data_IF_403185584046
#
_entry.id   IF_403185584046
#
_cell.length_a   1.000
_cell.length_b   1.000
_cell.length_c   1.000
_cell.angle_alpha   90.00
_cell.angle_beta   90.00
_cell.angle_gamma   90.00
#
_symmetry.space_group_name_H-M   'P 1'
#
loop_
_entity.id
_entity.type
_entity.pdbx_description
1 polymer ?
#
# COMPACT_ATOMS: atom_id res chain seq x y z
N UNK A 1 1.99 -2.01 24.14
CA UNK A 1 1.70 -3.15 22.72
C UNK A 1 1.61 -2.19 21.52
N UNK A 2 3.05 -2.72 21.10
CA UNK A 2 3.60 -2.26 19.78
C UNK A 2 3.45 -3.71 19.11
N UNK A 3 2.57 -3.90 18.09
CA UNK A 3 2.68 -4.81 16.77
C UNK A 3 3.22 -4.61 15.66
N UNK A 4 4.95 -4.67 15.96
CA UNK A 4 5.41 -4.72 14.76
C UNK A 4 5.50 -6.03 14.13
N UNK A 5 4.17 -5.94 13.43
CA UNK A 5 3.74 -6.94 11.70
C UNK A 5 5.14 -6.72 11.12
N UNK A 6 6.49 -7.58 11.41
CA UNK A 6 7.79 -8.18 10.74
C UNK A 6 7.03 -9.18 9.25
N UNK A 7 6.11 -8.61 8.62
CA UNK A 7 5.92 -9.11 7.19
C UNK A 7 7.12 -8.97 7.11
N UNK A 8 7.55 -9.92 6.99
CA UNK A 8 9.04 -10.39 5.94
C UNK A 8 8.21 -10.37 4.26
N UNK A 9 8.55 -8.88 3.08
CA UNK A 9 7.98 -8.97 2.14
C UNK A 9 8.81 -9.12 1.11
N UNK A 10 9.15 -9.35 -0.13
CA UNK A 10 10.85 -9.78 -0.97
C UNK A 10 10.60 -7.48 -1.63
N UNK A 11 11.96 -7.25 -0.77
CA UNK A 11 12.57 -6.20 -1.92
C UNK A 11 11.70 -5.41 -2.48
N UNK A 12 10.92 -5.20 -2.16
CA UNK A 12 9.91 -3.59 -2.29
C UNK A 12 9.12 -3.04 -1.06
N UNK A 13 8.93 -1.62 -1.64
CA UNK A 13 8.28 -0.56 -0.44
C UNK A 13 7.51 -1.38 0.33
N UNK A 14 7.55 -1.33 1.90
CA UNK A 14 7.24 -1.66 3.07
C UNK A 14 5.51 -1.52 3.27
N UNK A 15 4.75 -2.30 3.64
CA UNK A 15 3.15 -2.15 3.57
C UNK A 15 3.07 -1.71 5.29
N UNK A 16 2.07 -0.76 6.03
CA UNK A 16 1.60 -0.59 7.14
C UNK A 16 0.47 -1.29 7.18
N UNK A 17 0.34 -2.14 8.56
CA UNK A 17 -0.93 -2.72 8.74
C UNK A 17 -1.86 -1.71 8.36
N UNK A 18 -2.43 -0.75 8.38
CA UNK A 18 -3.24 0.33 8.03
C UNK A 18 -3.59 0.69 6.63
N UNK A 19 -2.85 0.53 6.24
CA UNK A 19 -2.61 0.77 4.39
C UNK A 19 -3.21 -0.97 4.31
N UNK A 20 -2.72 -2.06 4.80
CA UNK A 20 -3.14 -3.31 4.76
C UNK A 20 -4.39 -3.50 4.70
N UNK A 21 -4.87 -3.56 5.52
CA UNK A 21 -6.18 -3.73 5.94
C UNK A 21 -7.47 -2.84 5.27
N UNK A 22 -6.65 -1.77 4.88
CA UNK A 22 -7.87 -1.01 3.82
C UNK A 22 -7.73 -1.69 1.92
N UNK A 23 -6.60 -2.32 1.60
CA UNK A 23 -6.17 -2.87 0.62
C UNK A 23 -7.26 -4.37 0.44
N UNK A 24 -6.84 -4.61 2.20
CA UNK A 24 -8.11 -6.03 1.85
C UNK A 24 -9.62 -5.92 1.88
N UNK A 25 -10.16 -4.40 1.75
CA UNK A 25 -11.07 -3.94 1.41
C UNK A 25 -11.97 -4.03 0.05
N UNK A 26 -10.68 -3.81 -0.23
CA UNK A 26 -10.63 -4.08 -2.15
C UNK A 26 -11.70 -5.51 -2.70
N UNK A 27 -12.31 -5.48 -3.21
CA UNK A 27 -12.55 -7.14 -3.90
C UNK A 27 -11.42 -7.60 -4.54
N UNK A 28 -11.51 -8.58 -4.52
CA UNK A 28 -10.01 -9.48 -4.72
C UNK A 28 -10.00 -9.37 -6.49
N UNK A 29 -10.68 -9.36 -6.94
CA UNK A 29 -10.49 -8.66 -8.59
C UNK A 29 -9.75 -7.56 -8.65
N UNK A 30 -9.69 -6.90 -7.63
CA UNK A 30 -9.19 -5.02 -8.13
C UNK A 30 -7.72 -5.16 -7.24
N UNK A 31 -7.78 -5.95 -6.42
CA UNK A 31 -7.10 -6.15 -4.95
C UNK A 31 -5.66 -6.21 -5.58
N UNK A 32 -5.39 -7.17 -6.33
CA UNK A 32 -3.97 -6.74 -7.02
C UNK A 32 -3.49 -5.78 -7.86
N UNK A 33 -4.59 -5.31 -8.67
CA UNK A 33 -3.91 -3.83 -9.79
C UNK A 33 -4.05 -2.83 -8.69
N UNK A 34 -5.13 -2.24 -7.56
CA UNK A 34 -4.91 -1.59 -6.39
C UNK A 34 -3.47 -1.88 -5.38
N UNK A 35 -2.83 -3.11 -5.86
CA UNK A 35 -1.79 -2.56 -4.69
C UNK A 35 -0.63 -3.01 -5.36
N UNK A 36 -0.07 -2.91 -7.00
CA UNK A 36 0.43 -2.86 -7.72
C UNK A 36 0.30 -0.63 -7.91
N UNK A 37 -0.38 -0.49 -8.43
CA UNK A 37 -0.51 0.78 -8.41
C UNK A 37 -0.07 1.55 -7.54
N UNK A 38 -0.28 1.50 -5.85
CA UNK A 38 0.08 1.94 -4.72
C UNK A 38 1.16 1.91 -4.69
N UNK A 39 1.77 0.39 -4.86
CA UNK A 39 3.80 -0.16 -4.78
C UNK A 39 4.46 0.58 -5.69
N UNK A 40 3.72 1.05 -6.76
CA UNK A 40 4.60 1.78 -8.22
C UNK A 40 4.95 3.00 -7.57
N UNK A 41 3.53 3.96 -7.12
CA UNK A 41 3.32 5.34 -6.84
C UNK A 41 4.57 5.65 -5.53
N UNK A 42 4.49 4.78 -4.61
CA UNK A 42 5.01 4.35 -3.46
C UNK A 42 6.67 4.82 -3.60
N UNK A 43 6.83 3.69 -5.02
CA UNK A 43 8.53 3.48 -5.51
C UNK A 43 8.85 4.78 -6.43
N UNK A 44 8.01 5.15 -7.31
CA UNK A 44 8.24 5.89 -7.82
C UNK A 44 8.50 7.60 -7.06
N UNK A 45 7.41 7.88 -5.94
CA UNK A 45 7.75 8.51 -4.95
C UNK A 45 9.01 8.63 -4.50
N UNK A 46 9.81 7.22 -4.21
CA UNK A 46 10.69 7.16 -3.10
C UNK A 46 10.41 6.78 -1.82
N UNK A 47 8.92 6.68 -1.14
CA UNK A 47 8.43 6.14 -0.30
C UNK A 47 9.11 5.05 0.35
N UNK A 48 9.74 4.93 1.58
CA UNK A 48 10.36 3.71 2.10
C UNK A 48 8.68 2.80 2.49
N UNK A 49 7.74 3.13 2.84
CA UNK A 49 6.58 2.36 3.29
C UNK A 49 5.37 3.06 2.96
N UNK A 50 4.74 2.20 2.30
CA UNK A 50 3.15 2.81 2.11
C UNK A 50 2.45 2.70 3.32
N UNK A 51 1.89 3.63 4.18
CA UNK A 51 1.07 4.17 4.73
C UNK A 51 -0.45 4.35 3.95
N UNK A 52 -1.28 4.88 5.34
CA UNK A 52 -2.77 5.30 4.86
C UNK A 52 -2.46 6.42 3.79
N UNK A 53 -1.32 7.39 4.33
CA UNK A 53 -1.63 8.87 3.61
C UNK A 53 -1.26 8.73 2.26
N UNK A 54 0.10 7.78 1.48
CA UNK A 54 0.16 7.20 0.41
C UNK A 54 -0.74 6.63 -0.31
N UNK A 55 -1.57 5.49 0.45
CA UNK A 55 -2.54 4.88 -0.50
C UNK A 55 -3.47 6.18 -0.45
N UNK A 56 -3.99 6.88 0.17
CA UNK A 56 -4.70 8.44 -0.01
C UNK A 56 -3.94 8.95 -1.30
N UNK A 57 -2.81 9.57 -1.23
CA UNK A 57 -2.61 10.27 -1.99
C UNK A 57 -2.72 9.43 -3.73
N UNK A 58 -2.04 8.49 -3.80
CA UNK A 58 -2.40 7.53 -4.65
C UNK A 58 -3.82 7.06 -5.52
N UNK A 59 -5.01 6.87 -4.55
CA UNK A 59 -5.84 6.83 -4.75
C UNK A 59 -6.42 8.37 -5.97
N UNK A 60 -5.98 10.19 -5.08
CA UNK A 60 -6.18 11.18 -6.00
C UNK A 60 -5.44 11.33 -6.94
N UNK A 61 -4.13 10.41 -7.41
CA UNK A 61 -3.37 10.63 -8.38
C UNK A 61 -4.05 9.68 -9.77
N UNK A 62 -5.10 8.26 -9.23
CA UNK A 62 -6.10 7.29 -9.87
C UNK A 62 -7.24 7.99 -10.34
N UNK A 63 -7.67 8.74 -9.45
CA UNK A 63 -8.99 9.33 -10.34
C UNK A 63 -10.07 8.52 -10.06
N UNK A 64 -10.33 8.55 -8.73
CA UNK A 64 -11.67 7.94 -8.25
C UNK A 64 -11.85 8.69 -6.88
#
# INVERSE_FOLDING_TARGET
MLNEGTATAPAGVAWSPEAQARIERIPEFIRPLARRAVERFAEAKGYPTITEAVMDEARGAFGM
#
